data_IF_236720545635
#
_entry.id   IF_236720545635
#
_cell.length_a   1.000
_cell.length_b   1.000
_cell.length_c   1.000
_cell.angle_alpha   90.00
_cell.angle_beta   90.00
_cell.angle_gamma   90.00
#
_symmetry.space_group_name_H-M   'P 1'
#
loop_
_entity.id
_entity.type
_entity.pdbx_description
1 polymer ?
#
# COMPACT_ATOMS: atom_id res chain seq x y z
N UNK A 1 -6.80 22.67 -12.81
CA UNK A 1 -6.35 23.56 -14.06
C UNK A 1 -6.42 22.05 -14.73
N UNK A 2 -7.04 22.55 -15.55
CA UNK A 2 -7.26 22.05 -17.44
C UNK A 2 -5.92 21.61 -17.95
N UNK A 3 -5.37 20.32 -17.76
CA UNK A 3 -3.83 19.77 -18.62
C UNK A 3 -4.26 19.07 -19.48
N UNK A 4 -3.88 19.67 -20.99
CA UNK A 4 -4.09 19.37 -22.53
C UNK A 4 -2.73 18.01 -22.57
N UNK A 5 -3.42 16.92 -23.65
CA UNK A 5 -2.24 16.11 -24.21
C UNK A 5 -1.62 16.48 -24.52
N UNK A 6 -0.06 16.33 -25.10
CA UNK A 6 0.54 16.88 -26.32
C UNK A 6 0.46 16.52 -27.65
N UNK A 7 -0.34 15.68 -27.92
CA UNK A 7 -0.93 15.23 -28.99
C UNK A 7 -2.23 16.47 -29.33
N UNK A 8 -2.98 17.69 -28.17
CA UNK A 8 -4.41 18.15 -28.54
C UNK A 8 -4.23 18.82 -29.24
N UNK A 9 -4.94 18.71 -30.60
CA UNK A 9 -4.54 19.45 -31.52
C UNK A 9 -6.61 20.17 -31.71
N UNK A 10 -6.40 21.34 -32.91
CA UNK A 10 -7.92 21.79 -33.36
C UNK A 10 -8.51 20.54 -34.10
N UNK A 11 -9.74 20.20 -33.80
CA UNK A 11 -10.58 19.19 -35.28
C UNK A 11 -10.76 19.79 -36.45
N UNK A 12 -10.48 21.03 -36.41
CA UNK A 12 -10.68 21.62 -38.35
C UNK A 12 -9.24 22.42 -38.49
N UNK A 13 -8.31 23.08 -37.97
CA UNK A 13 -6.95 23.14 -38.58
C UNK A 13 -6.00 21.68 -38.81
N UNK A 14 -5.85 21.46 -37.85
CA UNK A 14 -5.31 19.99 -37.22
C UNK A 14 -4.06 20.68 -36.06
N UNK A 15 -3.77 22.30 -35.96
CA UNK A 15 -2.72 22.73 -35.36
C UNK A 15 -2.91 21.96 -34.06
N UNK A 16 -1.43 21.43 -33.31
CA UNK A 16 -1.73 21.83 -31.68
C UNK A 16 -1.79 22.87 -31.09
N UNK A 17 -2.74 22.64 -30.04
CA UNK A 17 -2.98 23.83 -29.30
C UNK A 17 -1.63 24.56 -28.52
N UNK A 18 -1.48 25.97 -28.50
CA UNK A 18 -1.23 26.52 -27.63
C UNK A 18 -1.60 28.22 -26.37
N UNK A 19 -0.81 28.53 -26.14
CA UNK A 19 -0.93 30.04 -25.28
C UNK A 19 -1.13 30.83 -25.79
N UNK A 20 -0.58 31.38 -27.15
CA UNK A 20 -0.68 32.25 -27.99
C UNK A 20 -1.22 32.60 -29.84
N UNK A 21 -0.89 31.60 -30.04
CA UNK A 21 -1.47 31.12 -31.68
C UNK A 21 -2.84 30.26 -31.79
N UNK A 22 -3.02 29.29 -31.43
CA UNK A 22 -3.52 28.55 -31.78
C UNK A 22 -4.13 28.02 -30.07
N UNK A 23 -5.03 29.38 -29.76
CA UNK A 23 -5.63 29.02 -28.68
C UNK A 23 -7.15 28.11 -28.55
N UNK A 24 -7.25 27.34 -27.49
CA UNK A 24 -8.67 26.59 -27.22
C UNK A 24 -9.82 27.00 -26.80
N UNK A 25 -10.71 27.19 -27.60
CA UNK A 25 -11.40 27.88 -27.29
C UNK A 25 -12.88 26.94 -27.17
N UNK A 26 -14.11 26.98 -26.30
CA UNK A 26 -15.05 26.14 -25.89
C UNK A 26 -16.37 26.73 -26.75
N UNK A 27 -17.51 26.19 -27.79
CA UNK A 27 -18.70 26.83 -27.84
C UNK A 27 -20.06 26.12 -26.69
N UNK A 28 -21.34 26.65 -26.61
CA UNK A 28 -22.36 26.28 -26.12
C UNK A 28 -22.05 24.49 -26.23
N UNK A 29 -22.02 23.56 -27.12
CA UNK A 29 -22.11 22.15 -27.25
C UNK A 29 -20.82 21.47 -26.47
N UNK A 30 -20.04 22.24 -25.99
CA UNK A 30 -18.94 21.64 -25.47
C UNK A 30 -17.31 21.20 -26.13
N UNK A 31 -17.57 21.21 -27.30
CA UNK A 31 -16.34 21.13 -28.39
C UNK A 31 -15.81 22.62 -28.58
N UNK A 32 -14.57 22.18 -29.15
CA UNK A 32 -13.44 23.10 -28.49
C UNK A 32 -12.60 22.85 -30.10
N UNK A 33 -12.20 24.24 -30.19
CA UNK A 33 -11.61 24.88 -31.62
C UNK A 33 -10.68 25.99 -31.56
N UNK A 34 -9.99 26.35 -32.20
CA UNK A 34 -8.58 27.52 -32.13
C UNK A 34 -10.04 28.67 -32.65
N UNK A 35 -9.60 29.72 -31.67
CA UNK A 35 -10.37 30.72 -32.34
C UNK A 35 -10.18 30.99 -33.49
N UNK A 36 -9.44 30.99 -34.03
CA UNK A 36 -9.38 31.82 -35.86
C UNK A 36 -10.34 30.16 -36.84
N UNK A 37 -10.51 29.23 -36.70
CA UNK A 37 -11.64 28.16 -36.55
C UNK A 37 -12.66 28.43 -36.61
N UNK A 38 -13.30 29.37 -35.38
CA UNK A 38 -14.17 29.16 -34.68
C UNK A 38 -14.98 30.87 -35.53
N UNK A 39 -14.13 31.79 -35.82
CA UNK A 39 -14.13 33.01 -36.53
C UNK A 39 -15.03 32.87 -38.12
N UNK A 40 -13.76 31.51 -38.68
CA UNK A 40 -13.98 31.12 -39.76
C UNK A 40 -15.17 30.19 -40.01
N UNK A 41 -15.86 29.89 -39.47
CA UNK A 41 -17.36 29.02 -39.60
C UNK A 41 -18.24 30.06 -39.95
N UNK A 42 -18.60 30.19 -41.64
CA UNK A 42 -19.51 30.71 -42.73
C UNK A 42 -21.04 30.13 -42.36
N UNK A 43 -21.98 30.96 -42.25
CA UNK A 43 -23.19 30.35 -42.52
C UNK A 43 -23.92 30.67 -40.85
N UNK A 44 -24.82 29.68 -40.89
CA UNK A 44 -25.61 29.52 -39.64
C UNK A 44 -24.71 29.25 -38.55
N UNK A 45 -24.15 29.98 -37.03
CA UNK A 45 -23.26 29.38 -36.38
C UNK A 45 -23.79 27.89 -35.61
N UNK A 46 -23.58 27.14 -36.11
CA UNK A 46 -23.56 25.93 -35.48
C UNK A 46 -21.87 25.11 -35.29
N UNK A 47 -21.59 23.97 -35.12
CA UNK A 47 -20.45 23.23 -34.24
C UNK A 47 -20.02 22.26 -35.95
N UNK A 48 -18.84 22.28 -35.97
CA UNK A 48 -18.51 21.52 -36.80
C UNK A 48 -19.04 20.34 -36.94
N UNK A 49 -19.04 19.60 -35.69
CA UNK A 49 -18.58 18.24 -35.23
C UNK A 49 -20.05 17.56 -34.98
N UNK A 50 -21.09 18.30 -34.13
CA UNK A 50 -22.73 18.09 -33.74
C UNK A 50 -23.13 18.71 -34.09
N UNK A 51 -23.46 19.88 -34.95
CA UNK A 51 -24.25 20.80 -35.65
C UNK A 51 -25.14 21.79 -34.59
N UNK A 52 -24.86 21.35 -33.23
CA UNK A 52 -25.44 21.97 -32.46
C UNK A 52 -25.68 23.45 -32.74
N UNK A 53 -26.45 24.77 -32.81
CA UNK A 53 -26.34 25.96 -32.66
C UNK A 53 -25.29 26.75 -31.60
N UNK A 54 -24.75 27.53 -32.17
CA UNK A 54 -24.24 28.70 -30.66
C UNK A 54 -24.28 30.32 -31.35
N UNK A 55 -24.03 30.72 -30.18
CA UNK A 55 -23.70 32.36 -30.31
C UNK A 55 -22.63 32.57 -29.90
N UNK A 56 -21.89 33.53 -30.82
CA UNK A 56 -20.55 33.94 -30.91
C UNK A 56 -20.02 34.87 -29.15
N UNK A 57 -20.81 34.83 -28.73
CA UNK A 57 -21.31 35.63 -27.14
C UNK A 57 -21.05 34.36 -26.24
N UNK A 58 -21.22 33.45 -26.85
CA UNK A 58 -20.84 31.62 -25.28
C UNK A 58 -19.47 31.24 -26.02
N UNK A 59 -19.08 31.71 -26.93
CA UNK A 59 -17.60 31.33 -26.86
C UNK A 59 -16.59 31.20 -25.50
N UNK A 60 -15.92 30.92 -25.08
CA UNK A 60 -14.94 30.99 -24.15
C UNK A 60 -13.89 30.49 -24.39
N UNK A 61 -12.79 31.10 -24.12
CA UNK A 61 -11.26 30.76 -23.75
C UNK A 61 -10.75 30.34 -23.14
N UNK A 62 -10.23 28.74 -23.04
CA UNK A 62 -10.29 27.67 -22.39
C UNK A 62 -8.77 28.09 -21.92
N UNK A 63 -8.72 28.34 -20.63
CA UNK A 63 -7.35 28.80 -20.06
C UNK A 63 -6.82 27.24 -19.77
N UNK A 64 -5.53 26.64 -20.19
CA UNK A 64 -4.86 25.70 -20.29
C UNK A 64 -3.47 26.22 -19.80
N UNK A 65 -2.75 25.47 -18.90
CA UNK A 65 -1.88 25.06 -18.32
C UNK A 65 -0.51 24.26 -19.37
N UNK A 66 0.06 24.91 -20.44
CA UNK A 66 0.70 24.81 -21.59
C UNK A 66 1.84 24.27 -20.67
N UNK A 67 2.33 22.89 -20.55
CA UNK A 67 3.80 22.38 -19.89
C UNK A 67 4.67 22.80 -20.41
N UNK A 68 4.87 23.51 -22.00
CA UNK A 68 5.65 23.76 -22.76
C UNK A 68 6.54 25.25 -22.51
N UNK A 69 5.45 26.22 -21.98
CA UNK A 69 5.42 27.67 -21.50
C UNK A 69 6.07 27.24 -19.97
N UNK A 70 6.23 26.22 -19.53
CA UNK A 70 6.31 26.24 -17.98
C UNK A 70 8.02 25.96 -18.58
N UNK A 71 8.19 25.19 -18.77
CA UNK A 71 9.78 24.56 -18.84
C UNK A 71 10.83 25.46 -19.75
N UNK A 72 10.38 26.32 -20.61
CA UNK A 72 11.02 27.50 -21.71
C UNK A 72 11.45 28.30 -20.21
N UNK A 73 10.17 28.97 -19.35
CA UNK A 73 10.24 30.00 -18.51
C UNK A 73 11.13 29.45 -17.62
N UNK A 74 11.14 27.96 -17.20
CA UNK A 74 11.95 27.26 -16.15
C UNK A 74 13.09 27.30 -15.76
N UNK A 75 13.62 27.55 -17.43
CA UNK A 75 15.59 27.49 -17.77
C UNK A 75 16.02 25.61 -17.90
N UNK A 76 15.00 25.19 -18.05
CA UNK A 76 14.93 23.54 -18.10
C UNK A 76 15.65 23.35 -19.16
N UNK A 77 17.11 22.27 -19.20
CA UNK A 77 17.44 21.47 -20.38
C UNK A 77 17.06 20.59 -21.02
N UNK A 78 16.77 20.47 -22.40
CA UNK A 78 15.72 19.64 -22.77
C UNK A 78 16.59 18.22 -22.11
N UNK A 79 17.49 17.63 -21.93
CA UNK A 79 17.90 16.74 -21.30
C UNK A 79 17.13 16.32 -19.76
N UNK A 80 17.38 16.99 -18.98
CA UNK A 80 16.47 16.72 -18.05
C UNK A 80 15.13 16.71 -17.75
N UNK A 81 14.11 17.11 -18.94
CA UNK A 81 13.07 16.71 -19.62
C UNK A 81 12.75 15.29 -20.21
N UNK A 82 13.88 14.76 -20.94
CA UNK A 82 13.70 13.68 -21.34
C UNK A 82 14.17 12.38 -19.93
N UNK A 83 14.65 13.20 -19.02
CA UNK A 83 15.14 12.17 -18.02
C UNK A 83 13.80 11.89 -16.97
N UNK A 84 13.10 13.37 -16.72
CA UNK A 84 11.92 13.34 -16.20
C UNK A 84 10.66 12.51 -16.88
N UNK A 85 10.76 12.70 -17.74
CA UNK A 85 9.74 11.56 -18.75
C UNK A 85 10.22 10.09 -18.65
N UNK A 86 11.32 9.95 -18.72
CA UNK A 86 12.14 8.50 -18.84
C UNK A 86 11.65 7.69 -17.29
N UNK A 87 11.71 8.50 -15.99
CA UNK A 87 11.14 8.50 -15.04
C UNK A 87 9.51 8.55 -14.74
N UNK A 88 8.91 8.99 -15.46
CA UNK A 88 7.34 8.89 -15.53
C UNK A 88 6.88 7.05 -16.01
N UNK A 89 7.85 7.47 -17.28
CA UNK A 89 7.25 5.87 -17.58
C UNK A 89 7.56 4.72 -17.35
N UNK A 90 9.17 4.94 -16.67
CA UNK A 90 9.24 4.00 -15.40
C UNK A 90 8.09 3.26 -14.37
N UNK A 91 8.10 4.85 -13.61
CA UNK A 91 6.87 4.82 -12.73
C UNK A 91 5.42 3.81 -13.15
N UNK A 92 4.79 4.58 -14.42
CA UNK A 92 3.73 3.88 -14.89
C UNK A 92 3.80 2.71 -15.63
N UNK A 93 5.48 2.10 -15.90
CA UNK A 93 5.49 0.57 -15.82
C UNK A 93 5.16 -0.30 -14.59
N UNK A 94 5.62 0.85 -13.43
CA UNK A 94 5.73 -0.58 -12.10
C UNK A 94 4.24 -0.44 -11.77
N UNK A 95 3.40 0.35 -12.08
CA UNK A 95 2.05 0.03 -12.16
C UNK A 95 1.08 -0.96 -12.89
N UNK A 96 1.66 -0.82 -13.78
CA UNK A 96 0.88 -1.81 -14.80
C UNK A 96 1.64 -3.17 -15.25
N UNK A 97 2.93 -2.96 -14.81
CA UNK A 97 3.50 -4.60 -15.54
C UNK A 97 3.60 -5.40 -13.90
N UNK A 98 4.08 -4.16 -13.20
CA UNK A 98 4.63 -5.02 -11.49
C UNK A 98 6.12 -4.44 -11.72
N UNK A 99 6.94 -4.57 -10.31
CA UNK A 99 8.46 -4.76 -10.21
C UNK A 99 8.46 -5.65 -9.52
N UNK A 100 9.67 -6.11 -9.43
CA UNK A 100 10.30 -6.51 -7.97
C UNK A 100 11.10 -5.34 -7.04
N UNK A 101 10.58 -5.62 -5.83
CA UNK A 101 10.94 -4.69 -4.94
C UNK A 101 12.49 -3.90 -5.11
N UNK A 102 13.39 -5.23 -5.27
CA UNK A 102 14.56 -4.58 -5.75
C UNK A 102 15.08 -3.44 -6.73
N UNK A 103 14.29 -3.81 -8.30
CA UNK A 103 14.10 -2.60 -8.82
C UNK A 103 13.47 -1.77 -8.74
N UNK A 104 11.87 -1.68 -7.95
CA UNK A 104 11.52 -0.04 -7.40
C UNK A 104 12.53 0.27 -6.21
N UNK A 105 13.22 -0.37 -5.45
CA UNK A 105 14.63 0.32 -4.31
C UNK A 105 15.44 0.98 -5.49
N UNK A 106 15.88 0.57 -6.72
CA UNK A 106 16.47 0.99 -7.61
C UNK A 106 16.55 2.11 -8.26
N UNK A 107 14.77 1.73 -9.33
CA UNK A 107 14.54 3.15 -9.24
C UNK A 107 14.28 4.70 -8.32
N UNK A 108 13.91 4.19 -7.06
CA UNK A 108 13.54 5.39 -6.19
C UNK A 108 14.99 6.02 -6.29
N UNK A 109 16.54 5.06 -5.93
CA UNK A 109 17.17 5.74 -5.51
C UNK A 109 17.66 6.52 -6.58
N UNK A 110 18.08 6.11 -7.78
CA UNK A 110 18.08 7.15 -9.03
C UNK A 110 17.51 8.03 -9.24
N UNK A 111 16.13 8.13 -9.35
CA UNK A 111 15.40 9.08 -9.16
C UNK A 111 15.64 10.27 -8.20
N UNK A 112 15.57 9.58 -6.95
CA UNK A 112 16.38 10.27 -5.36
C UNK A 112 17.70 11.08 -6.13
N UNK A 113 19.01 10.39 -6.25
CA UNK A 113 19.75 11.32 -7.19
C UNK A 113 19.92 12.42 -7.65
N UNK A 114 19.14 12.09 -8.94
CA UNK A 114 18.52 12.63 -10.28
C UNK A 114 18.26 13.70 -9.63
N UNK A 115 16.79 14.09 -8.70
CA UNK A 115 15.93 15.01 -8.52
C UNK A 115 17.03 15.85 -7.22
N UNK A 116 17.49 15.42 -6.52
CA UNK A 116 18.80 15.94 -5.47
C UNK A 116 19.54 16.97 -6.70
N UNK A 117 19.98 16.29 -8.01
CA UNK A 117 20.36 17.76 -8.37
C UNK A 117 20.01 18.86 -9.00
N UNK A 118 18.36 18.51 -9.15
CA UNK A 118 17.56 20.02 -10.04
C UNK A 118 16.99 20.58 -8.88
N UNK A 119 16.46 22.21 -9.30
CA UNK A 119 16.36 23.21 -8.50
C UNK A 119 14.77 22.79 -7.98
N UNK A 120 14.25 23.29 -6.97
CA UNK A 120 13.37 22.38 -6.43
C UNK A 120 12.32 22.65 -6.19
N UNK A 121 12.08 23.96 -7.59
CA UNK A 121 11.09 24.17 -8.02
C UNK A 121 10.21 23.65 -9.59
N UNK A 122 11.58 22.55 -10.00
CA UNK A 122 11.61 21.88 -11.29
C UNK A 122 10.79 20.47 -10.89
N UNK A 123 9.93 20.20 -11.85
CA UNK A 123 9.60 18.42 -11.48
C UNK A 123 9.05 18.30 -9.93
N UNK A 124 7.42 19.20 -10.10
CA UNK A 124 6.73 18.79 -8.35
C UNK A 124 6.62 17.48 -8.64
N UNK A 125 5.89 17.27 -8.91
CA UNK A 125 5.03 16.14 -9.85
C UNK A 125 5.88 14.62 -9.31
N UNK A 126 7.30 14.89 -10.14
CA UNK A 126 8.13 13.48 -10.13
C UNK A 126 8.38 13.86 -8.14
N UNK A 127 8.80 14.58 -7.22
CA UNK A 127 8.67 14.67 -6.38
C UNK A 127 7.86 14.00 -5.35
N UNK A 128 6.57 14.41 -5.89
CA UNK A 128 5.34 13.97 -4.63
C UNK A 128 5.31 12.45 -5.45
N UNK A 129 5.48 12.06 -6.39
CA UNK A 129 5.80 10.53 -7.05
C UNK A 129 6.40 9.65 -6.11
N UNK A 130 7.44 10.96 -6.08
CA UNK A 130 8.92 9.64 -5.30
C UNK A 130 8.26 9.64 -4.18
N UNK A 131 7.97 10.53 -2.98
CA UNK A 131 7.42 10.31 -2.15
C UNK A 131 6.63 9.31 -1.73
N UNK A 132 5.61 9.13 -2.69
CA UNK A 132 5.07 8.05 -2.33
C UNK A 132 5.69 6.76 -2.74
N UNK A 133 6.25 6.39 -3.46
CA UNK A 133 6.67 5.36 -3.93
C UNK A 133 7.42 4.88 -2.65
N UNK A 134 8.42 5.75 -2.42
CA UNK A 134 9.05 5.74 -0.99
C UNK A 134 8.52 4.78 0.03
N UNK A 135 7.35 5.75 0.71
CA UNK A 135 6.37 5.36 1.46
C UNK A 135 5.60 3.62 1.32
N UNK A 136 5.40 3.83 0.14
CA UNK A 136 5.09 2.34 -0.10
C UNK A 136 6.46 1.25 -0.12
N UNK A 137 7.25 1.51 -0.81
CA UNK A 137 7.90 0.15 -0.24
C UNK A 137 8.38 0.27 0.66
N UNK A 138 8.57 1.68 1.75
CA UNK A 138 9.14 1.03 3.30
C UNK A 138 7.76 0.08 3.98
N UNK A 139 6.54 0.81 3.43
CA UNK A 139 5.59 0.16 4.16
C UNK A 139 5.38 -1.41 3.48
N UNK A 140 5.66 -2.07 2.66
CA UNK A 140 5.73 -3.61 2.20
C UNK A 140 6.58 -3.96 2.78
N UNK A 141 8.17 -3.50 3.33
CA UNK A 141 9.08 -3.98 3.79
C UNK A 141 8.89 -4.33 5.11
N UNK A 142 8.12 -3.12 6.11
CA UNK A 142 7.24 -3.09 7.56
C UNK A 142 6.23 -4.53 7.32
N UNK A 143 5.47 -4.52 6.17
CA UNK A 143 4.35 -5.64 6.31
C UNK A 143 5.23 -7.16 6.62
N UNK A 144 6.39 -7.06 5.28
CA UNK A 144 7.05 -8.26 5.35
C UNK A 144 7.81 -8.68 6.43
N UNK A 145 8.08 -7.35 7.63
CA UNK A 145 8.34 -7.77 8.80
C UNK A 145 7.79 -8.40 9.81
N UNK A 146 6.01 -7.74 9.89
CA UNK A 146 5.19 -8.48 10.70
C UNK A 146 4.70 -9.57 10.12
N UNK A 147 4.75 -9.92 8.94
CA UNK A 147 3.64 -11.23 8.86
C UNK A 147 5.19 -12.56 9.13
N UNK A 148 6.39 -12.23 9.12
CA UNK A 148 7.65 -13.21 9.38
C UNK A 148 7.78 -13.35 11.33
N UNK A 149 7.13 -11.67 11.91
CA UNK A 149 6.97 -12.01 13.49
C UNK A 149 5.34 -12.84 13.64
N UNK A 150 4.50 -12.55 13.16
CA UNK A 150 3.25 -12.91 13.11
C UNK A 150 3.64 -15.26 13.42
N UNK A 151 4.08 -15.33 12.20
CA UNK A 151 4.81 -17.00 11.83
C UNK A 151 5.43 -17.13 12.59
N UNK A 152 6.57 -16.83 13.13
CA UNK A 152 7.32 -17.17 14.51
C UNK A 152 6.34 -17.38 16.06
N UNK A 153 5.67 -16.12 15.81
CA UNK A 153 4.76 -16.41 17.10
C UNK A 153 3.92 -17.34 17.41
N UNK A 154 3.20 -17.77 15.98
CA UNK A 154 2.64 -18.26 16.34
C UNK A 154 2.95 -19.63 16.30
N UNK A 155 4.49 -20.32 16.00
CA UNK A 155 5.01 -21.14 15.66
C UNK A 155 5.12 -21.67 17.37
N UNK A 156 5.97 -20.66 18.66
CA UNK A 156 6.51 -20.27 19.46
C UNK A 156 4.50 -20.82 20.34
N UNK A 157 3.04 -20.00 20.00
CA UNK A 157 2.24 -20.59 20.90
C UNK A 157 1.87 -22.04 20.79
N UNK A 158 2.06 -22.73 19.68
CA UNK A 158 1.63 -24.00 18.98
C UNK A 158 2.59 -24.70 19.94
N UNK A 159 4.16 -24.12 20.43
CA UNK A 159 5.31 -25.35 21.22
C UNK A 159 4.75 -25.25 22.57
N UNK A 160 4.45 -23.93 22.95
CA UNK A 160 3.95 -23.83 24.45
C UNK A 160 2.60 -24.34 24.57
N UNK A 161 1.68 -24.36 23.43
CA UNK A 161 0.00 -24.97 24.11
C UNK A 161 0.67 -26.60 23.99
N UNK A 162 1.43 -27.72 23.47
CA UNK A 162 1.80 -29.11 23.51
C UNK A 162 2.49 -29.46 24.38
N UNK A 163 3.34 -28.40 24.62
CA UNK A 163 3.82 -28.26 26.34
C UNK A 163 2.83 -28.46 27.52
N UNK A 164 2.33 -27.39 27.54
CA UNK A 164 1.33 -27.16 28.48
C UNK A 164 0.62 -28.35 28.28
N UNK A 165 0.07 -28.91 27.59
CA UNK A 165 -0.79 -29.96 27.61
C UNK A 165 0.06 -31.27 28.34
N UNK A 166 1.33 -31.65 27.30
CA UNK A 166 1.77 -32.59 28.12
C UNK A 166 2.34 -32.34 29.68
N UNK A 167 2.18 -31.45 30.35
CA UNK A 167 2.29 -30.57 31.83
C UNK A 167 1.16 -31.12 32.55
N UNK A 168 0.09 -30.71 31.72
CA UNK A 168 -1.12 -30.32 32.40
C UNK A 168 -1.75 -32.95 32.68
N UNK A 169 -0.81 -33.74 31.69
CA UNK A 169 -1.46 -34.76 31.93
C UNK A 169 -0.49 -35.39 32.82
N UNK A 170 0.94 -35.30 32.56
CA UNK A 170 1.68 -35.18 33.61
C UNK A 170 1.45 -35.35 35.39
N UNK A 171 0.85 -33.95 35.42
CA UNK A 171 -0.16 -33.64 36.86
C UNK A 171 -1.32 -34.56 37.09
N UNK A 172 -1.60 -34.80 36.28
CA UNK A 172 -2.98 -35.84 36.46
C UNK A 172 -2.61 -37.14 37.12
N UNK A 173 -1.81 -37.59 36.08
CA UNK A 173 -1.02 -38.90 36.82
C UNK A 173 -0.34 -39.04 38.11
N UNK A 174 0.57 -37.81 38.48
CA UNK A 174 1.07 -37.24 39.67
C UNK A 174 -0.35 -37.41 40.62
N UNK A 175 -1.67 -36.57 40.23
CA UNK A 175 -2.52 -36.59 41.17
C UNK A 175 -3.06 -38.22 41.33
N UNK A 176 -3.08 -38.98 40.56
CA UNK A 176 -4.22 -39.79 40.97
C UNK A 176 -2.78 -41.26 41.54
N UNK A 177 -1.37 -40.96 41.17
CA UNK A 177 -0.08 -42.13 41.94
C UNK A 177 -0.67 -41.76 43.42
N UNK A 178 -0.45 -40.25 43.71
CA UNK A 178 -0.47 -39.48 45.03
C UNK A 178 -1.98 -39.89 46.11
N UNK A 179 -2.52 -40.04 45.13
CA UNK A 179 -4.18 -40.75 45.90
C UNK A 179 -3.97 -42.32 46.04
N UNK A 180 -3.58 -43.16 45.03
CA UNK A 180 -3.29 -44.26 45.41
C UNK A 180 -1.97 -44.55 46.44
N UNK A 181 -1.56 -44.01 46.61
CA UNK A 181 -0.40 -44.00 47.69
C UNK A 181 -1.13 -43.73 49.08
N UNK A 182 -1.62 -42.92 49.26
CA UNK A 182 -2.30 -42.30 50.41
C UNK A 182 -3.38 -43.37 50.51
N UNK A 183 -4.03 -44.01 49.70
CA UNK A 183 -5.16 -45.34 50.44
C UNK A 183 -4.69 -45.78 50.61
N UNK A 184 -3.06 -46.63 50.32
CA UNK A 184 -2.20 -47.62 50.31
C UNK A 184 -1.47 -47.36 51.75
N UNK A 185 -1.51 -46.41 52.18
CA UNK A 185 -0.58 -46.24 53.04
C UNK A 185 -1.91 -46.10 54.79
N UNK A 186 -2.98 -45.57 54.12
CA UNK A 186 -4.40 -45.51 54.59
C UNK A 186 -4.48 -47.16 55.55
N UNK A 187 -4.59 -48.17 54.42
CA UNK A 187 -4.79 -49.29 54.32
C UNK A 187 -3.99 -50.09 55.33
N UNK A 188 -2.85 -49.68 55.46
CA UNK A 188 -1.80 -50.34 56.30
C UNK A 188 -1.41 -49.66 57.31
N UNK A 189 -1.93 -48.56 57.48
CA UNK A 189 -1.71 -47.72 58.87
C UNK A 189 -2.71 -48.55 59.79
N UNK A 190 -4.50 -48.57 59.13
CA UNK A 190 -5.27 -49.52 59.79
C UNK A 190 -5.32 -50.73 60.43
N UNK A 191 -4.43 -51.49 59.25
CA UNK A 191 -4.15 -53.07 59.38
C UNK A 191 -3.48 -53.43 61.00
N UNK A 192 -2.15 -52.21 60.95
CA UNK A 192 -1.62 -52.12 61.56
C UNK A 192 -2.04 -52.08 63.14
N UNK A 193 -2.84 -51.17 63.24
CA UNK A 193 -3.53 -50.79 64.66
C UNK A 193 -4.01 -51.58 65.12
N UNK A 194 -5.29 -52.43 64.61
CA UNK A 194 -5.88 -53.73 64.57
C UNK A 194 -4.57 -54.72 64.87
N UNK A 195 -3.85 -54.84 64.24
CA UNK A 195 -2.67 -56.12 64.90
C UNK A 195 -2.14 -55.43 66.29
N UNK A 196 -2.06 -54.17 66.31
CA UNK A 196 -1.56 -54.06 67.62
C UNK A 196 -2.54 -53.79 69.39
N UNK A 197 -3.89 -53.73 68.27
CA UNK A 197 -5.08 -53.97 69.39
C UNK A 197 -4.99 -55.31 69.99
N UNK A 198 -5.04 -55.78 68.72
CA UNK A 198 -4.91 -57.69 69.35
C UNK A 198 -4.06 -57.96 69.93
N UNK A 199 -2.65 -57.93 69.67
CA UNK A 199 -1.53 -57.79 70.55
C UNK A 199 -2.05 -57.65 71.70
N UNK A 200 -2.01 -56.13 72.42
CA UNK A 200 -2.07 -56.02 73.19
C UNK A 200 -3.36 -56.90 73.97
N UNK A 201 -4.55 -56.99 73.47
CA UNK A 201 -5.49 -57.74 74.08
C UNK A 201 -5.01 -58.90 74.76
N UNK A 202 -4.18 -59.56 74.10
CA UNK A 202 -3.50 -61.10 74.43
C UNK A 202 -2.84 -60.83 75.28
N UNK A 203 -1.95 -59.78 75.12
CA UNK A 203 -0.92 -59.40 76.65
C UNK A 203 -1.61 -58.89 77.86
N UNK A 204 -2.71 -58.58 77.83
CA UNK A 204 -3.58 -58.16 78.83
C UNK A 204 -4.45 -59.49 79.36
N UNK A 205 -4.76 -60.40 78.57
CA UNK A 205 -5.55 -61.88 78.96
C UNK A 205 -4.18 -62.66 79.42
N UNK A 206 -2.97 -62.53 79.23
CA UNK A 206 -1.78 -63.67 79.48
C UNK A 206 -1.74 -63.03 80.52
N UNK A 207 -1.70 -61.94 81.35
CA UNK A 207 -1.19 -61.24 82.57
C UNK A 207 -2.03 -60.86 83.78
N UNK A 208 -3.60 -61.51 83.48
CA UNK A 208 -4.22 -61.71 84.37
C UNK A 208 -4.03 -63.28 84.88
#
# INVERSE_FOLDING_TARGET
>A
MLSLAPASSCDICAHDYDDTVVVPHTITCGHVFCRSCIMQVQGPLTCPICRKPFEMQDVRKLHISFDKGLLEKLQCKPEDLRTAERFQNAMANVVDAGIHEKGLRQLIQEMKAWLQGQPRHLFGDLRISLRIMSYMCDNRAKLRGFKQDNEKLNEEIRALTLEKEALQDKLKEEIEIRKYEKETALAVEVSLREHCENANKVYTNAIE
#
